data_IF_364835458050
#
_entry.id   IF_364835458050
#
_cell.length_a   1.000
_cell.length_b   1.000
_cell.length_c   1.000
_cell.angle_alpha   90.00
_cell.angle_beta   90.00
_cell.angle_gamma   90.00
#
_symmetry.space_group_name_H-M   'P 1'
#
loop_
_entity.id
_entity.type
_entity.pdbx_description
1 polymer ?
#
# COMPACT_ATOMS: atom_id res chain seq x y z
N UNK A 1 -25.42 6.74 -2.19
CA UNK A 1 -25.41 5.73 -2.89
C UNK A 1 -24.15 5.38 -3.36
N UNK A 2 -22.70 5.89 -3.23
CA UNK A 2 -21.36 6.18 -2.79
C UNK A 2 -20.96 5.17 -1.80
N UNK A 3 -21.99 5.02 -0.30
CA UNK A 3 -21.50 4.36 0.80
C UNK A 3 -22.43 2.63 0.63
N UNK A 4 -22.71 2.50 -0.46
CA UNK A 4 -22.89 1.07 -0.55
C UNK A 4 -22.30 0.17 -1.37
N UNK A 5 -21.05 0.82 -2.58
CA UNK A 5 -20.55 -0.33 -3.06
C UNK A 5 -19.24 -0.15 -2.55
N UNK A 6 -18.65 0.48 -1.29
CA UNK A 6 -17.27 0.32 -0.58
C UNK A 6 -18.01 -1.09 0.53
N UNK A 7 -19.34 -1.73 0.49
CA UNK A 7 -19.49 -2.66 1.66
C UNK A 7 -19.74 -4.20 1.07
N UNK A 8 -18.56 -4.10 0.53
CA UNK A 8 -18.22 -6.16 -0.23
C UNK A 8 -16.90 -6.34 -0.20
N UNK A 9 -16.37 -5.54 0.83
CA UNK A 9 -14.87 -6.62 0.92
C UNK A 9 -14.88 -7.99 1.64
N UNK A 10 -15.08 -8.42 0.41
CA UNK A 10 -14.95 -10.61 0.18
C UNK A 10 -13.42 -10.85 0.22
N UNK A 11 -12.50 -10.10 -0.81
CA UNK A 11 -11.43 -10.57 -0.78
C UNK A 11 -10.34 -10.12 0.05
N UNK A 12 -10.02 -8.93 0.71
CA UNK A 12 -9.35 -8.70 1.69
C UNK A 12 -10.13 -9.21 2.97
N UNK A 13 -10.94 -9.96 3.22
CA UNK A 13 -11.19 -10.55 4.51
C UNK A 13 -10.73 -12.17 4.64
N UNK A 14 -10.16 -12.72 2.96
CA UNK A 14 -10.24 -13.92 3.09
C UNK A 14 -8.80 -13.69 3.25
N UNK A 15 -8.15 -12.70 2.71
CA UNK A 15 -6.41 -12.34 2.36
C UNK A 15 -6.01 -12.29 4.14
N UNK A 16 -6.58 -11.95 4.67
CA UNK A 16 -6.50 -11.65 6.18
C UNK A 16 -6.44 -12.73 7.11
N UNK A 17 -7.84 -13.38 6.61
CA UNK A 17 -8.38 -14.29 7.83
C UNK A 17 -6.69 -15.77 7.40
N UNK A 18 -6.44 -15.76 6.07
CA UNK A 18 -5.26 -16.48 5.91
C UNK A 18 -4.03 -16.27 6.31
N UNK A 19 -3.50 -15.03 6.68
CA UNK A 19 -2.56 -14.23 7.12
C UNK A 19 -2.48 -14.95 8.77
N UNK A 20 -3.91 -14.55 9.34
CA UNK A 20 -3.83 -14.70 10.85
C UNK A 20 -3.72 -16.05 11.13
N UNK A 21 -3.77 -17.65 10.16
CA UNK A 21 -2.88 -18.81 10.13
C UNK A 21 -1.32 -18.87 9.99
N UNK A 22 -0.98 -18.06 9.84
CA UNK A 22 0.71 -18.15 9.55
C UNK A 22 1.67 -16.80 10.00
N UNK A 23 0.94 -16.29 11.44
CA UNK A 23 1.94 -15.57 11.92
C UNK A 23 1.51 -15.54 13.68
N UNK A 24 1.53 -16.76 14.23
CA UNK A 24 2.22 -16.96 15.83
C UNK A 24 3.85 -16.56 15.38
N UNK A 25 3.80 -15.89 16.63
CA UNK A 25 4.98 -15.30 17.33
C UNK A 25 5.77 -14.03 16.41
N UNK A 26 6.14 -13.36 17.53
CA UNK A 26 7.49 -12.59 18.10
C UNK A 26 6.90 -10.69 17.40
N UNK A 27 7.29 -9.87 18.67
CA UNK A 27 7.42 -8.62 18.45
C UNK A 27 7.54 -7.82 17.45
N UNK A 28 6.37 -6.95 16.73
CA UNK A 28 7.16 -5.80 16.15
C UNK A 28 8.17 -5.17 16.16
N UNK A 29 9.31 -5.42 15.85
CA UNK A 29 10.47 -4.29 15.73
C UNK A 29 11.16 -3.82 14.59
N UNK A 30 10.87 -2.22 14.45
CA UNK A 30 11.07 -1.52 13.02
C UNK A 30 12.39 -1.57 12.93
N UNK A 31 13.79 -2.14 13.81
CA UNK A 31 14.87 -2.76 13.37
C UNK A 31 14.77 -4.19 12.71
N UNK A 32 13.95 -4.75 12.64
CA UNK A 32 14.02 -6.39 11.91
C UNK A 32 13.86 -5.78 10.21
N UNK A 33 12.96 -4.34 10.17
CA UNK A 33 12.85 -3.88 8.92
C UNK A 33 13.91 -3.40 8.81
N UNK A 34 14.95 -2.76 9.44
CA UNK A 34 16.91 -2.46 9.17
C UNK A 34 17.60 -3.75 9.03
N UNK A 35 17.44 -4.82 9.96
CA UNK A 35 18.33 -5.89 9.38
C UNK A 35 18.32 -6.95 8.21
N UNK A 36 17.16 -6.24 7.24
CA UNK A 36 17.64 -6.64 5.96
C UNK A 36 18.53 -5.91 4.90
N UNK A 37 19.05 -4.93 5.47
CA UNK A 37 20.06 -4.54 5.00
C UNK A 37 21.60 -4.79 5.64
N UNK A 38 21.54 -5.76 6.18
CA UNK A 38 22.64 -6.47 6.73
C UNK A 38 23.38 -7.77 6.18
N UNK A 39 22.04 -8.47 5.69
CA UNK A 39 22.94 -10.06 5.54
C UNK A 39 23.41 -9.69 3.89
N UNK A 40 22.98 -8.92 3.00
CA UNK A 40 23.61 -8.90 1.69
C UNK A 40 24.98 -7.95 1.55
N UNK A 41 25.84 -7.92 2.69
CA UNK A 41 27.05 -7.22 2.77
C UNK A 41 27.92 -8.02 3.80
N UNK A 42 28.40 -9.45 2.98
CA UNK A 42 29.49 -9.72 3.39
C UNK A 42 30.34 -10.14 1.87
N UNK A 43 31.30 -9.25 1.12
CA UNK A 43 32.75 -8.94 0.98
C UNK A 43 33.14 -7.72 0.65
N UNK A 44 34.46 -7.88 1.77
CA UNK A 44 35.39 -7.40 2.38
C UNK A 44 35.75 -6.02 1.60
N UNK A 45 36.39 -5.16 2.61
CA UNK A 45 37.63 -4.16 2.38
C UNK A 45 37.02 -2.67 2.39
N UNK A 46 36.99 -2.09 3.57
CA UNK A 46 37.73 -0.86 3.77
C UNK A 46 38.00 0.44 3.21
N UNK A 47 37.12 1.15 3.60
CA UNK A 47 37.07 2.89 3.63
C UNK A 47 36.08 3.94 3.78
N UNK A 48 36.00 4.83 4.50
CA UNK A 48 34.63 5.13 5.26
C UNK A 48 34.04 6.47 4.30
N UNK A 49 33.00 6.70 4.33
CA UNK A 49 31.65 7.53 4.28
C UNK A 49 31.13 7.94 2.69
N UNK A 50 30.01 7.21 3.08
CA UNK A 50 28.77 8.57 2.67
C UNK A 50 27.74 7.84 3.06
N UNK A 51 26.87 8.93 3.89
CA UNK A 51 25.18 7.69 4.53
C UNK A 51 24.25 8.43 3.12
N UNK A 52 23.56 7.28 3.12
CA UNK A 52 22.46 7.50 2.29
C UNK A 52 23.06 6.67 0.64
N UNK A 53 22.53 5.06 0.74
CA UNK A 53 23.06 4.64 -0.56
C UNK A 53 21.45 4.00 -0.57
N UNK A 54 20.71 3.98 -1.76
CA UNK A 54 19.71 4.15 -2.69
C UNK A 54 19.45 2.16 -2.29
N UNK A 55 18.61 1.75 -2.01
CA UNK A 55 18.45 0.33 -2.44
C UNK A 55 18.26 0.39 -4.22
N UNK A 56 19.52 -0.06 -5.35
CA UNK A 56 18.82 -0.26 -6.32
C UNK A 56 18.16 -1.59 -7.43
N UNK A 57 17.12 -1.39 -7.66
CA UNK A 57 17.09 -2.02 -8.96
C UNK A 57 16.13 -3.79 -8.84
N UNK A 58 15.79 -3.59 -8.02
CA UNK A 58 14.29 -4.72 -7.52
C UNK A 58 13.58 -4.47 -6.67
N UNK A 59 13.21 -3.25 -6.31
CA UNK A 59 12.05 -3.17 -5.31
C UNK A 59 11.08 -2.32 -6.15
N UNK A 60 9.57 -2.74 -5.93
CA UNK A 60 9.00 -2.23 -6.47
C UNK A 60 8.30 -0.82 -5.60
N UNK A 61 8.92 -0.62 -4.92
CA UNK A 61 8.95 1.20 -3.97
C UNK A 61 10.12 1.22 -3.34
N UNK A 62 10.62 2.66 -2.45
CA UNK A 62 11.54 2.27 -1.96
C UNK A 62 11.20 3.61 -0.39
N UNK A 63 11.52 3.53 0.79
CA UNK A 63 11.16 3.90 1.69
C UNK A 63 12.38 4.48 2.78
N UNK A 64 11.99 5.96 2.91
CA UNK A 64 12.69 6.47 4.00
C UNK A 64 11.94 7.44 5.34
N UNK A 65 12.92 7.04 6.31
CA UNK A 65 12.42 7.76 7.20
C UNK A 65 12.15 9.09 7.60
N UNK A 66 11.47 10.05 7.29
CA UNK A 66 11.36 11.54 7.54
C UNK A 66 11.35 12.01 8.75
N UNK A 67 11.19 10.93 9.66
CA UNK A 67 11.01 11.41 11.25
C UNK A 67 11.22 9.82 11.58
N UNK A 68 12.68 9.77 12.20
CA UNK A 68 12.89 8.23 12.88
C UNK A 68 11.87 8.01 13.85
N UNK A 69 11.45 6.72 14.55
CA UNK A 69 10.72 6.53 15.59
C UNK A 69 11.30 7.09 16.49
N UNK A 70 10.24 7.30 17.29
CA UNK A 70 10.43 8.07 18.64
C UNK A 70 9.56 7.13 19.85
N UNK A 71 10.02 6.87 20.58
CA UNK A 71 8.96 6.74 21.80
C UNK A 71 7.93 7.25 22.75
N UNK A 72 6.58 6.90 22.27
CA UNK A 72 5.55 7.31 23.24
C UNK A 72 5.50 6.58 24.50
N UNK A 73 4.31 7.50 25.36
CA UNK A 73 3.68 7.07 26.33
C UNK A 73 3.13 5.37 26.21
N UNK A 74 2.19 5.01 25.23
CA UNK A 74 1.81 4.08 24.42
C UNK A 74 2.95 3.08 23.59
N UNK A 75 3.80 3.40 23.29
CA UNK A 75 4.76 2.66 22.18
C UNK A 75 5.39 3.58 21.30
N UNK A 76 5.51 3.70 19.94
CA UNK A 76 6.14 4.40 18.81
C UNK A 76 5.95 5.13 18.15
N UNK A 77 6.40 6.24 17.72
CA UNK A 77 5.69 6.64 16.38
C UNK A 77 6.35 6.88 15.37
N UNK A 78 6.63 7.01 14.05
CA UNK A 78 7.69 7.19 12.95
C UNK A 78 6.70 8.11 11.96
N UNK A 79 7.78 8.78 10.93
CA UNK A 79 7.22 9.19 9.69
C UNK A 79 7.23 8.46 8.52
N UNK A 80 7.18 7.90 7.83
CA UNK A 80 7.82 7.32 6.44
C UNK A 80 7.33 7.50 5.45
N UNK A 81 8.00 8.02 4.55
CA UNK A 81 7.87 8.27 2.89
C UNK A 81 8.46 7.00 2.24
N UNK A 82 6.96 6.94 1.31
CA UNK A 82 7.01 5.57 0.27
C UNK A 82 7.39 6.15 -0.93
N UNK A 83 8.41 5.86 -1.62
CA UNK A 83 8.46 6.05 -3.00
C UNK A 83 8.16 4.83 -4.35
N UNK A 84 6.49 4.70 -4.86
CA UNK A 84 6.08 4.31 -5.39
C UNK A 84 6.64 4.11 -6.49
N UNK A 85 7.26 2.97 -7.02
CA UNK A 85 8.48 3.27 -8.80
C UNK A 85 7.59 4.11 -9.83
N UNK A 86 8.44 5.28 -10.17
CA UNK A 86 7.80 6.36 -10.99
C UNK A 86 6.32 6.99 -11.08
N UNK A 87 5.59 6.44 -10.12
CA UNK A 87 4.10 6.51 -10.16
C UNK A 87 3.90 7.59 -9.20
N UNK A 88 4.21 7.53 -7.64
CA UNK A 88 3.83 8.10 -6.67
C UNK A 88 4.19 7.89 -5.36
N UNK A 89 4.76 9.51 -4.49
CA UNK A 89 4.93 9.69 -3.45
C UNK A 89 4.28 9.08 -1.96
N UNK A 90 4.20 8.34 -0.90
CA UNK A 90 3.19 8.47 -0.26
C UNK A 90 3.99 8.63 1.40
N UNK A 91 3.45 9.68 1.86
CA UNK A 91 4.18 9.78 3.38
C UNK A 91 3.10 9.12 4.43
N UNK A 92 3.29 8.97 5.23
CA UNK A 92 2.56 8.16 6.58
C UNK A 92 3.12 8.34 7.44
N UNK A 93 2.22 9.28 8.43
CA UNK A 93 2.37 9.15 9.77
C UNK A 93 1.82 7.96 11.25
N UNK A 94 2.60 7.40 11.22
CA UNK A 94 2.20 5.76 11.92
C UNK A 94 2.72 6.08 13.14
N UNK A 95 2.22 5.31 14.26
CA UNK A 95 2.04 4.99 15.42
C UNK A 95 1.95 3.41 15.92
N UNK A 96 2.57 3.04 16.21
CA UNK A 96 2.73 1.33 17.17
C UNK A 96 2.01 1.40 18.45
N UNK A 97 1.16 1.12 18.76
CA UNK A 97 0.63 0.58 19.89
C UNK A 97 0.80 -0.47 20.66
N UNK A 98 1.83 -0.56 21.82
CA UNK A 98 2.69 -1.50 22.54
C UNK A 98 1.52 -2.77 23.08
N UNK A 99 0.54 -2.31 24.08
CA UNK A 99 -0.28 -2.49 24.71
C UNK A 99 -1.07 -3.33 23.90
N UNK A 100 -1.54 -2.74 22.67
CA UNK A 100 -2.79 -3.82 22.02
C UNK A 100 -1.98 -4.60 20.51
N UNK A 101 -0.72 -4.27 21.18
CA UNK A 101 0.15 -4.62 19.17
C UNK A 101 -0.59 -4.27 17.78
N UNK A 102 -1.24 -2.82 17.71
CA UNK A 102 -1.83 -2.36 16.65
C UNK A 102 -0.58 -1.25 15.90
N UNK A 103 -1.28 -1.01 14.49
CA UNK A 103 -0.82 0.09 14.38
C UNK A 103 -1.61 0.82 13.79
N UNK A 104 -1.69 2.20 13.80
CA UNK A 104 -2.19 3.17 13.79
C UNK A 104 -1.62 4.17 12.52
N UNK A 105 -2.40 4.43 11.91
CA UNK A 105 -2.05 5.35 10.22
C UNK A 105 -2.85 7.08 11.02
N UNK A 106 -2.19 7.87 11.45
CA UNK A 106 -2.63 8.63 11.86
C UNK A 106 -2.93 9.74 10.43
N UNK A 107 -1.96 10.04 9.69
CA UNK A 107 -2.51 10.48 8.61
C UNK A 107 -1.71 9.99 7.49
N UNK A 108 -2.35 10.23 5.98
CA UNK A 108 -1.40 9.87 4.78
C UNK A 108 -1.46 11.05 3.96
N UNK A 109 -1.06 11.12 3.37
CA UNK A 109 -0.66 11.67 1.92
C UNK A 109 0.07 10.83 0.17
N UNK A 110 -0.77 11.33 -0.63
CA UNK A 110 -0.75 10.47 -2.09
C UNK A 110 -0.35 11.14 -2.84
N UNK A 111 0.82 11.61 -3.65
CA UNK A 111 1.21 12.92 -4.48
C UNK A 111 1.96 12.27 -5.75
N UNK A 112 1.66 12.88 -6.71
CA UNK A 112 2.86 12.82 -7.90
C UNK A 112 4.46 12.94 -7.73
N UNK A 113 4.97 12.10 -8.26
CA UNK A 113 6.60 12.90 -8.00
C UNK A 113 7.31 14.16 -8.29
N UNK A 114 6.67 15.06 -8.98
CA UNK A 114 6.78 15.98 -9.36
C UNK A 114 6.12 16.99 -8.64
N UNK A 115 5.11 16.60 -7.54
CA UNK A 115 3.92 17.67 -6.68
C UNK A 115 4.85 18.23 -5.67
N UNK A 116 4.86 19.59 -5.93
CA UNK A 116 5.01 20.36 -4.86
C UNK A 116 3.87 20.95 -4.07
N UNK A 117 3.81 20.46 -2.61
CA UNK A 117 2.49 20.30 -2.06
C UNK A 117 2.57 20.63 -0.87
N UNK A 118 1.52 21.00 0.11
CA UNK A 118 1.98 20.97 1.35
C UNK A 118 0.96 19.82 2.12
N UNK A 119 1.46 18.95 3.32
CA UNK A 119 0.59 17.71 3.39
C UNK A 119 -0.84 18.03 4.23
N UNK A 120 -1.38 19.19 4.56
CA UNK A 120 -2.77 19.36 4.60
C UNK A 120 -3.49 19.80 3.21
N UNK A 121 -2.69 19.73 2.14
CA UNK A 121 -3.18 19.83 1.06
C UNK A 121 -4.06 18.45 0.31
N UNK A 122 -5.48 18.64 -0.32
CA UNK A 122 -5.40 17.29 -1.27
C UNK A 122 -4.49 17.44 -2.88
N UNK A 123 -4.44 16.38 -2.84
CA UNK A 123 -3.40 16.04 -4.32
C UNK A 123 -4.19 16.91 -5.50
N UNK A 124 -3.04 17.95 -6.63
CA UNK A 124 -3.71 18.65 -7.72
C UNK A 124 -4.27 17.48 -8.26
N UNK A 125 -3.88 15.98 -8.88
CA UNK A 125 -4.06 15.42 -10.13
C UNK A 125 -5.30 14.83 -9.64
N UNK A 126 -6.16 14.24 -10.16
CA UNK A 126 -7.73 13.49 -10.14
C UNK A 126 -7.18 11.80 -9.78
N UNK A 127 -6.49 11.57 -10.55
CA UNK A 127 -6.12 10.41 -9.79
C UNK A 127 -5.40 9.70 -8.82
N UNK A 128 -4.46 10.41 -8.49
CA UNK A 128 -4.03 10.45 -6.73
C UNK A 128 -5.30 10.72 -5.52
N UNK A 129 -5.89 11.94 -6.18
CA UNK A 129 -7.50 11.86 -4.85
C UNK A 129 -8.17 10.73 -5.05
N UNK A 130 -8.43 10.26 -6.37
CA UNK A 130 -9.15 8.82 -6.31
C UNK A 130 -8.30 7.78 -5.36
N UNK A 131 -6.88 7.69 -5.67
CA UNK A 131 -5.98 6.34 -5.22
C UNK A 131 -6.01 7.06 -3.20
N UNK A 132 -6.09 8.24 -2.61
CA UNK A 132 -6.42 8.77 -1.33
C UNK A 132 -7.61 8.29 -0.99
N UNK A 133 -8.36 8.27 -2.03
CA UNK A 133 -10.13 7.92 -1.41
C UNK A 133 -9.97 6.30 -0.84
N UNK A 134 -9.71 5.39 -1.88
CA UNK A 134 -9.13 4.40 -1.67
C UNK A 134 -8.01 3.50 -0.82
N UNK A 135 -7.11 4.12 -0.42
CA UNK A 135 -6.36 4.34 0.93
C UNK A 135 -7.25 3.93 1.57
N UNK A 136 -7.90 5.03 1.78
CA UNK A 136 -9.05 5.46 3.32
C UNK A 136 -9.47 4.21 3.87
N UNK A 137 -10.49 3.61 2.33
CA UNK A 137 -10.94 2.37 2.86
C UNK A 137 -9.91 1.39 3.28
N UNK A 138 -8.88 1.31 2.55
CA UNK A 138 -7.78 -0.34 2.27
C UNK A 138 -7.45 -0.16 4.08
N UNK A 139 -6.54 1.07 4.49
CA UNK A 139 -6.10 1.51 5.59
C UNK A 139 -6.82 1.33 6.64
N UNK A 140 -7.90 1.52 6.67
CA UNK A 140 -9.12 0.85 7.73
C UNK A 140 -9.37 -0.27 7.55
N UNK A 141 -9.49 -0.91 6.54
CA UNK A 141 -9.79 -2.91 7.35
C UNK A 141 -8.55 -3.48 7.42
N UNK A 142 -7.12 -2.54 7.20
CA UNK A 142 -5.81 -3.31 7.26
C UNK A 142 -4.94 -3.01 8.70
N UNK A 143 -5.65 -2.13 9.32
CA UNK A 143 -5.37 -1.35 10.73
C UNK A 143 -5.86 -2.05 11.59
N UNK A 144 -7.09 -2.79 11.46
CA UNK A 144 -7.33 -4.02 12.06
C UNK A 144 -6.37 -5.00 12.57
N UNK A 145 -5.83 -5.27 11.84
CA UNK A 145 -4.59 -6.39 12.36
C UNK A 145 -3.67 -5.89 13.40
N UNK A 146 -3.06 -6.98 13.79
CA UNK A 146 -1.72 -6.84 14.51
C UNK A 146 -0.67 -5.72 13.84
N UNK A 147 0.09 -5.35 14.46
CA UNK A 147 1.10 -4.38 14.13
C UNK A 147 1.74 -4.56 12.70
N UNK A 148 2.53 -5.28 12.78
CA UNK A 148 3.68 -6.08 11.89
C UNK A 148 2.61 -6.58 10.22
N UNK A 149 1.51 -7.47 10.59
CA UNK A 149 0.57 -7.34 9.38
C UNK A 149 -0.13 -6.36 9.04
N UNK A 150 -0.73 -5.33 9.58
CA UNK A 150 -1.43 -4.50 8.97
C UNK A 150 0.23 -3.41 7.87
N UNK A 151 1.43 -3.45 8.96
CA UNK A 151 2.37 -2.27 7.82
C UNK A 151 2.67 -3.38 6.70
N UNK A 152 2.65 -4.51 6.82
CA UNK A 152 3.40 -5.62 5.44
C UNK A 152 1.97 -5.22 4.53
N UNK A 153 0.97 -5.00 4.96
CA UNK A 153 -0.38 -5.33 4.28
C UNK A 153 -0.06 -3.92 3.27
N UNK A 154 -0.20 -2.53 4.18
CA UNK A 154 -0.34 -1.27 3.68
C UNK A 154 0.92 -1.42 2.96
N UNK A 155 2.34 -1.68 2.95
CA UNK A 155 3.25 -1.94 1.79
C UNK A 155 2.95 -2.68 0.60
N UNK A 156 2.45 -3.76 0.76
CA UNK A 156 1.89 -4.35 -0.55
C UNK A 156 0.74 -3.85 -1.53
N UNK A 157 -0.09 -3.62 -0.55
CA UNK A 157 -1.45 -2.80 -1.85
C UNK A 157 -0.07 -1.81 -1.84
N UNK A 158 0.71 -0.52 -1.61
CA UNK A 158 1.02 0.24 -1.92
C UNK A 158 2.09 -0.15 -3.32
N UNK A 159 3.28 -1.11 -3.03
CA UNK A 159 3.55 -1.48 -3.79
C UNK A 159 3.43 -1.95 -5.00
N UNK A 160 1.82 -2.62 -5.01
CA UNK A 160 0.72 -3.00 -6.56
C UNK A 160 1.01 -1.90 -7.04
N UNK A 161 0.98 -1.15 -6.73
CA UNK A 161 0.82 0.55 -8.11
C UNK A 161 2.27 0.73 -8.75
N UNK A 162 3.38 -0.12 -8.69
CA UNK A 162 4.07 0.24 -9.33
C UNK A 162 4.26 0.45 -11.05
N UNK A 163 3.28 -0.28 -11.10
CA UNK A 163 2.90 -0.22 -12.62
C UNK A 163 1.76 1.07 -13.35
N UNK A 164 1.04 1.32 -12.04
CA UNK A 164 0.17 2.28 -12.35
C UNK A 164 0.06 2.87 -13.68
N UNK A 165 0.37 3.73 -14.21
CA UNK A 165 0.44 3.60 -15.29
C UNK A 165 0.51 3.07 -16.84
N UNK A 166 1.22 2.56 -16.72
CA UNK A 166 1.00 0.96 -17.55
C UNK A 166 0.68 -0.16 -17.84
N UNK A 167 -0.03 -0.57 -16.45
CA UNK A 167 -0.75 -2.11 -16.70
C UNK A 167 -2.07 -1.38 -17.05
N UNK A 168 -2.63 -2.46 -18.29
CA UNK A 168 -3.67 -2.47 -18.47
C UNK A 168 -4.99 -3.19 -17.28
N UNK A 169 -6.10 -2.50 -17.42
CA UNK A 169 -6.94 -3.30 -16.85
C UNK A 169 -7.89 -4.61 -17.49
N UNK A 170 -7.27 -5.49 -16.47
CA UNK A 170 -7.68 -6.86 -17.28
C UNK A 170 -8.89 -7.25 -17.66
N UNK A 171 -9.64 -6.55 -17.38
CA UNK A 171 -11.22 -7.06 -18.28
C UNK A 171 -11.73 -5.75 -19.56
N UNK A 172 -11.15 -4.44 -19.44
CA UNK A 172 -11.07 -3.69 -20.63
C UNK A 172 -9.86 -3.84 -21.77
N UNK A 173 -8.70 -4.45 -21.26
CA UNK A 173 -7.44 -3.95 -21.85
C UNK A 173 -6.81 -2.78 -21.63
N UNK A 174 -7.39 -1.84 -21.66
CA UNK A 174 -7.10 -0.48 -21.87
C UNK A 174 -6.45 -0.39 -20.50
N UNK A 175 -5.16 1.12 -20.64
CA UNK A 175 -4.96 1.59 -19.34
C UNK A 175 -5.45 2.93 -18.72
N UNK A 176 -6.31 3.73 -19.97
CA UNK A 176 -6.80 4.73 -19.35
C UNK A 176 -8.53 4.35 -19.69
N UNK A 177 -9.53 4.59 -18.79
CA UNK A 177 -11.01 4.69 -18.78
C UNK A 177 -11.46 5.81 -18.54
N UNK A 178 -12.74 6.29 -18.86
CA UNK A 178 -13.76 7.19 -17.64
C UNK A 178 -14.54 6.67 -16.85
N UNK A 179 -13.88 7.10 -15.77
CA UNK A 179 -14.54 6.68 -14.58
C UNK A 179 -15.39 7.63 -14.50
N UNK A 180 -15.69 8.70 -13.94
CA UNK A 180 -16.62 9.55 -14.07
C UNK A 180 -16.79 11.24 -14.03
N UNK A 181 -18.23 12.02 -14.12
CA UNK A 181 -17.90 13.34 -14.26
C UNK A 181 -16.68 13.96 -13.18
N UNK A 182 -16.10 13.68 -12.17
CA UNK A 182 -15.09 14.36 -11.08
C UNK A 182 -14.12 14.04 -11.36
N UNK A 183 -13.82 12.72 -11.82
CA UNK A 183 -12.14 12.08 -11.85
C UNK A 183 -11.70 12.12 -13.03
N UNK A 184 -13.03 11.92 -14.49
CA UNK A 184 -12.28 11.92 -16.02
C UNK A 184 -12.02 10.65 -15.64
N UNK A 185 -10.90 10.73 -16.77
CA UNK A 185 -10.02 9.38 -17.30
C UNK A 185 -9.00 8.85 -16.20
N UNK A 186 -9.03 8.01 -15.32
CA UNK A 186 -8.37 7.27 -14.44
C UNK A 186 -7.57 5.67 -14.99
N UNK A 187 -6.37 5.52 -14.60
CA UNK A 187 -5.50 4.03 -14.69
C UNK A 187 -6.67 3.34 -14.13
N UNK A 188 -6.05 2.11 -14.34
CA UNK A 188 -6.51 0.53 -13.31
C UNK A 188 -6.36 1.23 -11.67
N UNK A 189 -7.19 1.95 -11.11
CA UNK A 189 -6.94 2.16 -9.52
C UNK A 189 -7.20 0.69 -8.45
N UNK A 190 -8.06 0.17 -8.91
CA UNK A 190 -8.50 -0.98 -7.97
C UNK A 190 -6.64 -2.33 -8.26
N UNK A 191 -6.84 -3.02 -7.23
CA UNK A 191 -6.07 -3.83 -7.02
C UNK A 191 -6.99 -5.09 -6.27
N UNK A 192 -6.91 -6.17 -6.83
CA UNK A 192 -7.07 -7.59 -6.21
C UNK A 192 -5.99 -8.66 -6.47
N UNK A 193 -5.66 -9.25 -5.48
CA UNK A 193 -4.96 -10.51 -5.35
C UNK A 193 -5.66 -11.36 -5.90
N UNK A 194 -4.87 -12.82 -6.99
CA UNK A 194 -5.44 -13.89 -7.39
C UNK A 194 -5.25 -14.61 -6.36
N UNK A 195 -6.03 -15.42 -5.27
CA UNK A 195 -5.97 -16.05 -4.36
C UNK A 195 -5.73 -17.60 -4.74
N UNK A 196 -6.04 -17.85 -6.18
CA UNK A 196 -5.80 -19.13 -6.54
C UNK A 196 -4.57 -19.76 -5.96
N UNK A 197 -3.30 -18.90 -5.94
CA UNK A 197 -1.56 -19.16 -6.09
C UNK A 197 -0.99 -18.52 -4.90
N UNK A 198 -0.62 -19.27 -3.94
CA UNK A 198 -0.12 -18.93 -2.21
C UNK A 198 0.86 -18.41 -2.30
N UNK A 199 1.44 -18.48 -3.75
CA UNK A 199 3.21 -18.19 -4.62
C UNK A 199 3.19 -17.09 -5.14
N UNK A 200 2.27 -16.57 -5.69
CA UNK A 200 1.91 -15.60 -6.83
C UNK A 200 1.15 -14.52 -6.28
N UNK A 201 1.76 -13.64 -5.87
CA UNK A 201 1.28 -12.28 -5.21
C UNK A 201 0.95 -11.41 -6.32
N UNK A 202 0.95 -11.36 -7.78
CA UNK A 202 0.53 -10.64 -8.27
C UNK A 202 -0.73 -9.85 -8.61
N UNK A 203 -0.93 -8.75 -8.28
CA UNK A 203 -2.13 -7.78 -7.60
C UNK A 203 -2.06 -7.31 -9.55
N UNK A 204 -3.63 -7.94 -9.60
CA UNK A 204 -4.27 -7.96 -10.84
C UNK A 204 -4.96 -6.29 -10.79
N UNK A 205 -4.69 -5.80 -12.25
CA UNK A 205 -5.56 -4.09 -12.00
C UNK A 205 -6.54 -3.78 -12.93
N UNK A 206 -7.70 -3.40 -12.07
CA UNK A 206 -9.05 -3.09 -12.75
C UNK A 206 -9.37 -1.03 -12.30
N UNK A 207 -10.08 -0.77 -13.41
CA UNK A 207 -10.92 0.30 -13.36
C UNK A 207 -11.98 -0.01 -12.20
N UNK A 208 -12.38 0.85 -11.87
CA UNK A 208 -13.67 1.12 -10.67
C UNK A 208 -15.01 0.55 -11.17
N UNK A 209 -15.20 1.18 -12.18
CA UNK A 209 -16.44 0.18 -13.33
C UNK A 209 -16.45 -1.45 -13.73
N UNK A 210 -14.62 -1.70 -14.45
CA UNK A 210 -14.69 -2.88 -14.69
C UNK A 210 -14.53 -4.29 -13.30
N UNK A 211 -14.27 -3.33 -12.27
CA UNK A 211 -14.43 -4.27 -11.33
C UNK A 211 -15.75 -4.24 -10.55
N UNK A 212 -16.30 -3.32 -10.08
CA UNK A 212 -17.92 -3.68 -9.91
C UNK A 212 -18.56 -4.89 -11.27
N UNK A 213 -18.52 -4.23 -11.92
CA UNK A 213 -19.41 -5.49 -13.54
C UNK A 213 -18.68 -6.51 -13.28
N UNK A 214 -17.23 -6.73 -12.84
CA UNK A 214 -16.24 -8.33 -12.71
C UNK A 214 -17.12 -8.85 -11.28
N UNK A 215 -17.10 -8.40 -10.34
CA UNK A 215 -17.84 -8.94 -9.06
C UNK A 215 -19.13 -9.03 -9.34
N UNK A 216 -20.22 -8.79 -9.52
CA UNK A 216 -21.27 -8.78 -10.21
C UNK A 216 -21.70 -10.30 -11.10
N UNK A 217 -20.44 -10.19 -11.91
CA UNK A 217 -20.56 -11.62 -12.81
C UNK A 217 -20.21 -12.39 -12.17
N UNK A 218 -19.56 -12.68 -10.99
CA UNK A 218 -18.87 -13.52 -10.19
C UNK A 218 -20.22 -13.81 -9.04
N UNK A 219 -20.92 -12.81 -8.83
CA UNK A 219 -21.73 -13.08 -7.26
C UNK A 219 -23.32 -14.23 -8.24
N UNK A 220 -23.47 -13.66 -9.68
CA UNK A 220 -24.18 -14.04 -10.67
C UNK A 220 -23.93 -15.78 -11.36
N UNK A 221 -22.37 -15.94 -11.31
CA UNK A 221 -22.47 -17.71 -11.54
C UNK A 221 -22.16 -18.11 -10.10
N UNK A 222 -22.41 -17.90 -9.33
CA UNK A 222 -22.45 -19.04 -7.61
C UNK A 222 -23.97 -19.29 -7.19
N UNK A 223 -24.97 -18.67 -8.52
CA UNK A 223 -26.45 -19.03 -8.23
C UNK A 223 -26.57 -20.21 -9.52
#
# INVERSE_FOLDING_TARGET
ELNRLVNQGNDLKDVLKYAQSITNDDDFDWSAIKSEKQDQQKTDTGKPEKIGSIVKDKADYAYNFEREEQTTLSGTTCHLKVCIHKAFIVELELEYARASNTLIVHQYDIRGLKEEKQLSQGSQYLVFQKLSLLAAVAFEDMTTLFARESFFYILDWLSSYHDLFTAPCIRCHKVLQFDSPVYKYTPPVVRTWNTKHTTDRTAVAYHMRCYHEHKNSQAIALF
#
